data_IF_812673691772
#
_entry.id   IF_812673691772
#
_cell.length_a   1.000
_cell.length_b   1.000
_cell.length_c   1.000
_cell.angle_alpha   90.00
_cell.angle_beta   90.00
_cell.angle_gamma   90.00
#
_symmetry.space_group_name_H-M   'P 1'
#
loop_
_entity.id
_entity.type
_entity.pdbx_description
1 polymer ?
#
# COMPACT_ATOMS: atom_id res chain seq x y z
N UNK A 1 6.89 41.55 8.70
CA UNK A 1 7.93 39.94 8.80
C UNK A 1 8.14 39.20 8.17
N UNK A 2 8.77 38.54 7.48
CA UNK A 2 10.07 39.32 6.70
C UNK A 2 10.69 38.29 5.66
N UNK A 3 10.45 38.61 4.04
CA UNK A 3 11.50 39.26 3.31
C UNK A 3 13.08 38.51 3.46
N UNK A 4 13.19 37.08 3.68
CA UNK A 4 14.57 36.55 3.42
C UNK A 4 14.07 35.55 2.39
N UNK A 5 13.01 34.77 1.64
CA UNK A 5 12.81 33.87 1.18
C UNK A 5 13.48 34.23 -0.57
N UNK A 6 13.54 35.34 -0.88
CA UNK A 6 13.77 35.69 -2.23
C UNK A 6 15.55 35.89 -2.75
N UNK A 7 16.03 36.20 -1.37
CA UNK A 7 17.85 36.19 -2.06
C UNK A 7 18.80 34.87 -2.33
N UNK A 8 18.33 33.90 -2.33
CA UNK A 8 18.70 32.71 -2.22
C UNK A 8 18.64 32.62 -3.92
N UNK A 9 17.53 32.69 -4.65
CA UNK A 9 17.70 31.93 -6.01
C UNK A 9 18.37 33.05 -6.76
N UNK A 10 19.11 33.94 -6.92
CA UNK A 10 19.81 34.87 -7.34
C UNK A 10 21.44 34.86 -7.39
N UNK A 11 21.82 34.60 -6.57
CA UNK A 11 23.63 34.12 -6.63
C UNK A 11 23.62 32.83 -7.42
N UNK A 12 23.18 32.05 -7.71
CA UNK A 12 23.90 30.39 -8.44
C UNK A 12 23.45 30.17 -9.59
N UNK A 13 23.04 31.32 -10.29
CA UNK A 13 22.70 31.17 -11.76
C UNK A 13 23.47 32.30 -12.92
N UNK A 14 25.13 32.69 -12.27
CA UNK A 14 25.71 33.07 -13.08
C UNK A 14 27.39 33.05 -12.80
N UNK A 15 27.30 31.29 -13.29
CA UNK A 15 28.99 31.07 -12.77
C UNK A 15 28.98 29.34 -14.02
N UNK A 16 29.29 30.07 -14.90
CA UNK A 16 29.02 29.44 -16.23
C UNK A 16 30.79 28.51 -16.19
N UNK A 17 31.02 27.08 -16.35
CA UNK A 17 30.17 25.79 -17.23
C UNK A 17 31.54 24.86 -17.50
N UNK A 18 30.68 23.58 -18.10
CA UNK A 18 29.88 22.39 -17.63
C UNK A 18 30.72 21.40 -17.83
N UNK A 19 30.27 19.96 -17.10
CA UNK A 19 30.29 18.97 -17.46
C UNK A 19 29.43 17.84 -16.67
N UNK A 20 28.32 16.85 -17.64
CA UNK A 20 28.00 15.92 -17.08
C UNK A 20 25.88 16.30 -16.44
N UNK A 21 25.59 16.65 -17.33
CA UNK A 21 24.04 16.57 -17.57
C UNK A 21 23.74 15.25 -17.31
N UNK A 22 23.04 14.60 -16.27
CA UNK A 22 21.38 14.30 -16.30
C UNK A 22 21.00 13.66 -14.84
N UNK A 23 21.02 14.40 -13.61
CA UNK A 23 20.61 14.29 -12.30
C UNK A 23 19.27 14.17 -12.25
N UNK A 24 18.27 13.40 -12.30
CA UNK A 24 17.09 13.55 -11.96
C UNK A 24 16.61 14.21 -10.68
N UNK A 25 15.60 15.54 -10.80
CA UNK A 25 14.95 15.96 -10.36
C UNK A 25 14.12 16.11 -10.91
N UNK A 26 12.72 15.23 -11.61
CA UNK A 26 11.49 15.39 -12.08
C UNK A 26 10.61 14.19 -11.74
N UNK A 27 10.75 13.32 -10.82
CA UNK A 27 9.74 12.15 -10.76
C UNK A 27 9.00 12.29 -9.26
N UNK A 28 9.40 14.00 -8.85
CA UNK A 28 8.31 14.33 -7.47
C UNK A 28 7.25 14.57 -8.21
N UNK A 29 6.29 14.11 -8.96
CA UNK A 29 4.65 14.20 -9.40
C UNK A 29 3.90 15.27 -7.68
N UNK A 30 3.63 16.42 -7.74
CA UNK A 30 3.17 17.31 -6.86
C UNK A 30 2.23 16.83 -5.88
N UNK A 31 2.92 17.13 -4.34
CA UNK A 31 2.41 16.48 -3.70
C UNK A 31 1.34 17.11 -3.49
N UNK A 32 0.10 16.43 -3.15
CA UNK A 32 -1.21 17.06 -3.02
C UNK A 32 -1.27 18.16 -2.14
N UNK A 33 -1.27 19.36 -2.31
CA UNK A 33 -1.28 20.84 -1.63
C UNK A 33 -2.30 20.73 -0.86
N UNK A 34 -3.69 19.64 -0.89
CA UNK A 34 -5.06 20.03 0.23
C UNK A 34 -4.97 18.87 1.03
N UNK A 35 -5.22 20.07 2.14
CA UNK A 35 -5.64 19.21 3.43
C UNK A 35 -7.05 18.57 3.20
N UNK A 36 -6.47 16.91 3.47
CA UNK A 36 -7.58 15.95 3.58
C UNK A 36 -8.84 15.75 4.50
N UNK A 37 -9.50 17.03 4.25
CA UNK A 37 -10.46 17.64 5.17
C UNK A 37 -11.53 17.16 4.53
N UNK A 38 -12.38 16.13 5.77
CA UNK A 38 -13.21 14.90 5.14
C UNK A 38 -14.94 15.84 5.30
N UNK A 39 -14.92 16.67 4.59
CA UNK A 39 -15.96 17.42 4.35
C UNK A 39 -16.87 16.93 2.56
N UNK A 40 -17.42 16.04 2.26
CA UNK A 40 -18.06 15.44 1.39
C UNK A 40 -19.08 16.55 0.81
N UNK A 41 -18.93 17.51 -0.07
CA UNK A 41 -20.14 18.34 -0.53
C UNK A 41 -21.24 17.11 -1.35
N UNK A 42 -22.26 16.89 -1.06
CA UNK A 42 -23.41 16.29 -1.51
C UNK A 42 -24.19 17.50 -2.52
N UNK A 43 -23.89 17.27 -3.91
CA UNK A 43 -25.07 17.91 -5.11
C UNK A 43 -25.32 16.71 -5.52
N UNK A 44 -26.56 16.36 -5.02
CA UNK A 44 -27.37 16.04 -5.77
C UNK A 44 -28.52 16.84 -6.49
N UNK A 45 -27.98 16.96 -8.04
CA UNK A 45 -29.62 18.03 -8.15
C UNK A 45 -30.59 16.79 -9.34
N UNK A 46 -31.67 17.01 -9.13
CA UNK A 46 -32.40 15.94 -10.07
C UNK A 46 -32.47 16.35 -11.31
N UNK A 47 -32.27 15.64 -12.78
CA UNK A 47 -32.46 15.57 -13.61
C UNK A 47 -32.87 14.06 -14.14
N UNK A 48 -34.34 13.96 -14.41
CA UNK A 48 -35.36 12.73 -14.97
C UNK A 48 -34.63 12.45 -16.23
N UNK A 49 -33.53 11.37 -16.30
CA UNK A 49 -33.10 10.33 -17.16
C UNK A 49 -33.56 9.34 -17.05
N UNK A 50 -34.14 8.32 -17.81
CA UNK A 50 -34.17 6.95 -17.27
C UNK A 50 -33.09 6.59 -16.55
N UNK A 51 -33.13 5.91 -15.63
CA UNK A 51 -31.98 5.90 -15.26
C UNK A 51 -31.49 4.39 -14.63
N UNK A 52 -30.60 3.89 -15.17
CA UNK A 52 -30.26 2.49 -15.02
C UNK A 52 -28.91 2.57 -13.64
N UNK A 53 -29.42 2.30 -12.26
CA UNK A 53 -28.51 2.47 -11.75
C UNK A 53 -27.29 2.01 -11.30
N UNK A 54 -26.43 0.88 -12.09
CA UNK A 54 -25.79 -0.05 -12.39
C UNK A 54 -24.59 0.63 -12.51
N UNK A 55 -24.92 1.36 -14.29
CA UNK A 55 -23.76 1.82 -14.97
C UNK A 55 -22.88 2.99 -14.19
N UNK A 56 -23.62 3.65 -13.42
CA UNK A 56 -22.48 4.68 -13.15
C UNK A 56 -21.85 4.72 -12.28
N UNK A 57 -22.59 4.31 -10.97
CA UNK A 57 -21.47 3.56 -9.75
C UNK A 57 -20.75 3.29 -10.03
N UNK A 58 -20.67 1.98 -10.84
CA UNK A 58 -19.82 1.34 -11.39
C UNK A 58 -18.60 1.72 -11.77
N UNK A 59 -19.06 3.11 -12.54
CA UNK A 59 -18.52 4.20 -13.40
C UNK A 59 -17.18 4.49 -12.32
N UNK A 60 -17.88 5.56 -10.77
CA UNK A 60 -17.62 5.90 -10.37
C UNK A 60 -16.39 5.23 -9.77
N UNK A 61 -16.70 4.20 -8.98
CA UNK A 61 -15.71 3.48 -8.32
C UNK A 61 -14.67 2.86 -9.12
N UNK A 62 -14.74 2.81 -10.37
CA UNK A 62 -13.60 2.68 -11.52
C UNK A 62 -12.51 3.61 -11.10
N UNK A 63 -13.25 5.39 -11.44
CA UNK A 63 -12.67 6.57 -11.66
C UNK A 63 -11.84 6.92 -10.29
N UNK A 64 -12.45 6.48 -9.21
CA UNK A 64 -11.52 6.28 -7.72
C UNK A 64 -10.35 5.49 -7.55
N UNK A 65 -10.08 4.47 -8.21
CA UNK A 65 -8.88 3.46 -8.50
C UNK A 65 -8.26 4.20 -9.35
N UNK A 66 -8.35 4.82 -10.48
CA UNK A 66 -7.17 5.26 -11.64
C UNK A 66 -6.37 6.53 -11.13
N UNK A 67 -7.11 7.43 -9.83
CA UNK A 67 -6.84 9.03 -9.82
C UNK A 67 -6.14 8.65 -7.54
N UNK A 68 -6.75 7.85 -7.22
CA UNK A 68 -6.15 7.97 -6.14
C UNK A 68 -5.55 6.90 -5.77
N UNK A 69 -4.75 5.70 -5.93
CA UNK A 69 -4.06 4.35 -5.76
C UNK A 69 -2.90 5.02 -5.89
N UNK A 70 -1.71 5.01 -4.97
CA UNK A 70 -0.42 5.05 -5.53
C UNK A 70 0.18 4.20 -5.73
N UNK A 71 0.94 4.12 -7.09
CA UNK A 71 1.68 3.28 -7.63
C UNK A 71 2.32 2.50 -7.01
N UNK A 72 2.94 2.95 -5.58
CA UNK A 72 3.30 1.74 -4.91
C UNK A 72 3.12 1.51 -3.80
N UNK A 73 2.53 0.35 -3.49
CA UNK A 73 2.10 -0.32 -2.38
C UNK A 73 2.78 -1.11 -0.95
N UNK A 74 2.73 -1.61 0.15
CA UNK A 74 3.89 -2.40 0.84
C UNK A 74 2.40 -3.14 1.54
N UNK A 75 3.03 -4.81 1.71
CA UNK A 75 2.11 -5.39 3.03
C UNK A 75 3.08 -5.71 3.38
N UNK A 76 2.59 -6.27 4.42
CA UNK A 76 3.32 -7.20 5.76
C UNK A 76 2.42 -8.21 5.53
N UNK A 77 2.70 -9.90 5.72
CA UNK A 77 1.96 -10.74 6.12
C UNK A 77 2.74 -11.94 6.60
N UNK A 78 2.42 -13.13 7.27
CA UNK A 78 2.61 -13.79 7.74
C UNK A 78 1.99 -15.24 7.28
N UNK A 79 2.22 -16.82 7.94
CA UNK A 79 1.77 -18.37 7.64
C UNK A 79 0.28 -17.96 7.94
N UNK A 80 -0.23 -16.84 8.16
CA UNK A 80 -1.53 -16.83 8.76
C UNK A 80 -2.30 -15.76 8.62
N UNK A 81 -1.69 -15.02 7.70
CA UNK A 81 -2.00 -13.96 7.09
C UNK A 81 -3.17 -14.26 6.02
N UNK A 82 -3.52 -15.48 5.71
CA UNK A 82 -4.12 -16.08 4.81
C UNK A 82 -5.49 -17.38 5.36
N UNK A 83 -5.58 -16.40 7.13
CA UNK A 83 -7.01 -17.43 7.38
C UNK A 83 -6.38 -18.59 8.11
N UNK A 84 -5.06 -18.55 8.20
CA UNK A 84 -4.24 -20.32 9.29
C UNK A 84 -2.97 -20.48 8.76
N UNK A 85 -2.00 -20.92 9.20
CA UNK A 85 -0.81 -21.93 8.54
C UNK A 85 -0.97 -22.88 7.73
N UNK A 86 -2.00 -23.63 7.41
CA UNK A 86 -2.29 -24.44 6.99
C UNK A 86 -3.65 -23.93 5.94
N UNK A 87 -3.85 -22.81 5.32
CA UNK A 87 -4.98 -21.92 4.49
C UNK A 87 -3.67 -20.84 3.78
N UNK A 88 -3.01 -20.54 4.42
CA UNK A 88 -1.69 -19.74 3.70
C UNK A 88 -1.25 -20.10 2.60
N UNK A 89 -1.45 -19.59 1.40
CA UNK A 89 -0.31 -19.49 0.22
C UNK A 89 0.33 -18.98 -0.54
N UNK A 90 0.33 -17.74 0.51
CA UNK A 90 1.16 -16.55 0.01
C UNK A 90 2.57 -17.05 -0.12
N UNK A 91 3.43 -16.08 -0.94
CA UNK A 91 4.57 -16.73 -1.58
C UNK A 91 5.70 -15.32 -1.13
N UNK A 92 6.65 -15.59 -1.41
CA UNK A 92 7.80 -14.27 -1.94
C UNK A 92 7.30 -13.69 -3.23
N UNK A 93 6.62 -14.49 -4.14
CA UNK A 93 5.97 -14.19 -5.71
C UNK A 93 4.54 -14.48 -5.94
N UNK A 94 3.87 -14.25 -4.77
CA UNK A 94 2.18 -14.28 -5.20
C UNK A 94 1.42 -13.89 -3.67
N UNK A 95 0.60 -13.17 -3.65
CA UNK A 95 -0.28 -13.05 -2.59
C UNK A 95 -1.82 -13.93 -3.00
N UNK A 96 -2.39 -14.71 -2.70
CA UNK A 96 -3.78 -15.38 -2.80
C UNK A 96 -4.46 -15.11 -1.74
N UNK A 97 -5.75 -13.97 -2.12
CA UNK A 97 -6.88 -13.58 -1.25
C UNK A 97 -7.21 -15.35 -0.73
N UNK A 98 -8.21 -15.17 0.06
CA UNK A 98 -8.76 -16.48 0.72
C UNK A 98 -10.03 -17.09 -0.02
N UNK A 99 -11.00 -15.75 -1.43
CA UNK A 99 -11.74 -16.60 -1.40
C UNK A 99 -10.97 -17.21 -3.34
N UNK A 100 -10.11 -17.03 -3.54
CA UNK A 100 -8.90 -17.79 -4.44
C UNK A 100 -8.25 -19.29 -3.90
N UNK A 101 -7.87 -19.41 -2.40
CA UNK A 101 -7.81 -20.83 -2.20
C UNK A 101 -8.48 -21.77 -2.85
N UNK A 102 -8.04 -22.78 -2.62
CA UNK A 102 -8.41 -24.33 -3.41
C UNK A 102 -9.86 -25.06 -2.74
N UNK A 103 -9.14 -24.95 -1.51
CA UNK A 103 -10.48 -25.00 -0.50
C UNK A 103 -11.82 -24.65 -0.33
N UNK A 104 -11.77 -23.06 -0.63
CA UNK A 104 -12.77 -21.88 -0.64
C UNK A 104 -13.53 -22.19 -2.03
N UNK A 105 -12.73 -22.44 -3.25
CA UNK A 105 -13.62 -22.51 -4.59
C UNK A 105 -14.21 -24.25 -4.58
N UNK A 106 -13.64 -25.27 -4.00
CA UNK A 106 -14.50 -26.35 -4.18
C UNK A 106 -15.81 -26.25 -2.92
N UNK A 107 -15.61 -25.77 -1.40
CA UNK A 107 -16.37 -25.60 -0.67
C UNK A 107 -17.75 -24.74 -0.64
N UNK A 108 -17.70 -23.47 -1.69
CA UNK A 108 -18.82 -22.45 -2.24
C UNK A 108 -18.35 -21.76 -3.92
N UNK A 109 -17.70 -22.77 -4.28
CA UNK A 109 -17.62 -22.49 -6.12
C UNK A 109 -16.92 -21.57 -6.19
N UNK A 110 -16.65 -21.41 -7.56
CA UNK A 110 -15.48 -19.94 -8.43
C UNK A 110 -15.98 -18.26 -7.49
N UNK A 111 -14.37 -17.98 -7.33
CA UNK A 111 -15.18 -16.47 -6.92
C UNK A 111 -15.10 -15.65 -8.66
N UNK A 112 -16.04 -15.06 -8.65
CA UNK A 112 -15.83 -13.78 -9.62
C UNK A 112 -14.56 -13.68 -10.55
N UNK A 113 -14.63 -14.02 -11.93
CA UNK A 113 -13.29 -13.23 -12.45
C UNK A 113 -12.50 -12.19 -12.63
N UNK A 114 -13.79 -11.52 -12.78
CA UNK A 114 -13.87 -9.63 -12.76
C UNK A 114 -14.56 -8.94 -11.46
N UNK A 115 -13.86 -7.96 -10.95
CA UNK A 115 -14.55 -7.20 -10.11
C UNK A 115 -15.90 -6.60 -10.64
N UNK A 116 -15.85 -6.21 -12.09
CA UNK A 116 -17.33 -6.05 -13.56
C UNK A 116 -18.22 -6.89 -13.12
N UNK A 117 -18.54 -7.87 -12.82
CA UNK A 117 -19.09 -9.12 -12.53
C UNK A 117 -19.55 -8.52 -10.83
N UNK A 118 -19.49 -8.02 -9.86
CA UNK A 118 -19.97 -8.16 -8.80
C UNK A 118 -20.74 -6.70 -8.54
N UNK A 119 -21.47 -6.64 -7.77
CA UNK A 119 -22.27 -5.76 -7.67
C UNK A 119 -21.60 -4.59 -6.86
N UNK A 120 -21.66 -3.29 -6.70
CA UNK A 120 -21.00 -2.58 -5.49
C UNK A 120 -21.73 -2.94 -3.60
N UNK A 121 -22.75 -3.43 -3.98
CA UNK A 121 -23.93 -3.77 -2.69
C UNK A 121 -22.57 -4.96 -2.14
N UNK A 122 -22.46 -5.95 -2.72
CA UNK A 122 -21.45 -6.86 -2.61
C UNK A 122 -19.94 -6.38 -1.97
N UNK A 123 -19.39 -5.72 -3.41
CA UNK A 123 -17.64 -5.37 -2.41
C UNK A 123 -18.34 -4.24 -1.63
N UNK A 124 -19.13 -3.60 -1.28
CA UNK A 124 -19.46 -3.13 -0.02
C UNK A 124 -19.37 -3.78 1.32
N UNK A 125 -20.29 -4.99 1.42
CA UNK A 125 -20.77 -5.92 2.25
C UNK A 125 -19.13 -6.67 2.47
N UNK A 126 -18.79 -7.38 1.30
CA UNK A 126 -16.92 -8.15 1.29
C UNK A 126 -16.11 -6.96 2.09
N UNK A 127 -16.48 -5.68 1.90
CA UNK A 127 -15.39 -4.93 2.87
C UNK A 127 -15.91 -4.45 4.44
N UNK A 128 -16.86 -4.71 4.57
CA UNK A 128 -17.46 -4.73 5.62
C UNK A 128 -17.02 -6.01 6.44
N UNK A 129 -16.97 -7.07 5.53
CA UNK A 129 -16.90 -8.64 6.63
C UNK A 129 -15.59 -8.40 6.42
N UNK A 130 -14.25 -8.46 5.31
CA UNK A 130 -13.30 -8.35 5.41
C UNK A 130 -12.77 -7.59 6.89
N UNK A 131 -12.61 -6.06 6.99
CA UNK A 131 -12.32 -5.16 8.16
C UNK A 131 -12.95 -5.77 9.50
N UNK A 132 -14.22 -6.54 9.45
CA UNK A 132 -14.84 -6.90 10.87
C UNK A 132 -14.24 -8.32 11.14
N UNK A 133 -13.25 -8.91 10.48
CA UNK A 133 -11.85 -9.72 10.97
C UNK A 133 -13.01 -11.16 10.78
N UNK A 134 -14.20 -10.83 10.41
CA UNK A 134 -15.35 -12.16 10.55
C UNK A 134 -15.09 -13.64 10.43
N UNK A 135 -14.95 -14.94 11.15
CA UNK A 135 -14.36 -15.94 10.88
C UNK A 135 -15.25 -15.96 9.81
N UNK A 136 -14.33 -16.71 8.58
CA UNK A 136 -15.22 -17.55 7.40
C UNK A 136 -15.35 -16.30 6.19
N UNK A 137 -15.06 -15.16 6.78
CA UNK A 137 -15.09 -14.34 5.49
C UNK A 137 -14.38 -14.47 4.55
N UNK A 138 -15.11 -14.73 3.53
CA UNK A 138 -14.36 -14.83 1.83
C UNK A 138 -14.49 -13.31 1.53
N UNK A 139 -12.98 -13.17 1.39
CA UNK A 139 -12.32 -11.94 0.66
C UNK A 139 -11.58 -12.14 -0.14
N UNK A 140 -12.11 -11.90 -1.32
CA UNK A 140 -11.28 -11.73 -2.48
C UNK A 140 -10.38 -10.32 -2.73
N UNK A 141 -9.81 -9.68 -1.21
CA UNK A 141 -9.25 -8.98 -0.50
C UNK A 141 -8.08 -8.95 -0.17
N UNK A 142 -6.84 -8.11 -0.84
CA UNK A 142 -5.59 -8.40 -0.11
C UNK A 142 -5.00 -7.03 1.07
N UNK A 143 -5.60 -7.06 2.07
CA UNK A 143 -4.93 -5.47 2.63
C UNK A 143 -3.40 -5.00 2.39
N UNK A 144 -3.32 -3.88 1.68
CA UNK A 144 -2.09 -3.06 1.74
C UNK A 144 -2.49 -1.63 2.00
N UNK A 145 -0.86 -1.32 1.99
CA UNK A 145 -0.81 -0.22 3.17
C UNK A 145 0.38 1.02 1.91
N UNK A 146 -0.08 2.29 1.70
CA UNK A 146 0.87 3.31 0.85
C UNK A 146 2.04 3.51 1.98
N UNK A 147 2.22 3.11 3.40
CA UNK A 147 3.11 3.52 4.33
C UNK A 147 4.06 2.14 4.59
N UNK A 148 5.55 2.68 4.00
CA UNK A 148 6.88 1.41 5.07
C UNK A 148 6.48 1.17 5.94
N UNK A 149 6.30 2.59 7.11
CA UNK A 149 7.03 2.66 8.29
C UNK A 149 5.22 1.94 8.60
N UNK A 150 4.52 1.63 8.08
CA UNK A 150 3.26 0.60 9.06
C UNK A 150 3.62 -0.50 8.76
N UNK A 151 3.43 -0.79 7.52
CA UNK A 151 3.66 -2.23 7.03
C UNK A 151 5.05 -2.72 7.73
N UNK A 152 5.95 -2.13 8.15
CA UNK A 152 7.30 -2.50 9.04
C UNK A 152 6.86 -2.65 10.64
N UNK A 153 6.27 -1.51 11.22
CA UNK A 153 5.90 -2.02 12.76
C UNK A 153 4.59 -3.21 12.60
N UNK A 154 3.93 -3.34 11.30
CA UNK A 154 3.01 -4.64 11.14
C UNK A 154 3.82 -5.72 11.10
N UNK A 155 5.30 -5.75 10.59
CA UNK A 155 5.58 -6.95 9.96
C UNK A 155 6.45 -7.21 11.61
N UNK A 156 6.88 -6.65 12.51
CA UNK A 156 7.38 -6.68 13.75
C UNK A 156 6.33 -7.25 14.56
N UNK A 157 5.11 -6.29 15.05
CA UNK A 157 4.03 -6.85 15.60
C UNK A 157 3.38 -8.73 14.93
N UNK A 158 3.50 -9.01 13.84
CA UNK A 158 3.42 -10.00 13.81
C UNK A 158 4.57 -11.09 14.18
N UNK A 159 6.02 -10.93 13.49
CA UNK A 159 6.92 -11.38 14.82
C UNK A 159 6.86 -12.09 16.39
N UNK A 160 7.00 -10.73 16.44
CA UNK A 160 6.70 -10.55 18.43
C UNK A 160 5.72 -11.21 18.84
N UNK A 161 4.29 -11.59 18.16
CA UNK A 161 3.30 -11.99 19.03
C UNK A 161 2.49 -13.11 18.44
N UNK A 162 2.87 -13.67 17.08
CA UNK A 162 2.44 -14.90 16.61
C UNK A 162 3.39 -16.32 16.43
N UNK A 163 5.00 -15.51 16.79
CA UNK A 163 5.87 -16.40 16.14
C UNK A 163 5.97 -16.87 14.79
N UNK A 164 5.95 -16.17 13.91
CA UNK A 164 5.86 -16.39 12.56
C UNK A 164 6.73 -15.66 11.93
N UNK A 165 7.12 -16.61 10.57
CA UNK A 165 8.08 -15.41 9.93
C UNK A 165 6.88 -14.73 9.59
N UNK A 166 7.48 -13.52 9.50
CA UNK A 166 7.06 -12.19 8.86
C UNK A 166 7.56 -11.48 7.58
N UNK A 167 6.76 -11.36 6.76
CA UNK A 167 7.14 -11.01 5.15
C UNK A 167 7.20 -9.26 5.33
N UNK A 168 7.70 -8.69 4.38
CA UNK A 168 7.22 -7.60 3.88
C UNK A 168 7.10 -7.45 2.24
N UNK A 169 5.99 -6.95 1.49
CA UNK A 169 6.11 -7.15 0.21
C UNK A 169 6.33 -5.79 -0.21
N UNK A 170 6.47 -5.67 -1.67
CA UNK A 170 6.35 -4.39 -2.32
C UNK A 170 5.27 -4.62 -3.86
N UNK A 171 4.34 -3.42 -4.10
CA UNK A 171 3.73 -3.89 -4.93
C UNK A 171 2.95 -2.75 -5.86
N UNK A 172 3.84 -3.00 -6.95
CA UNK A 172 3.78 -1.96 -8.28
C UNK A 172 2.80 -2.50 -8.69
N UNK A 173 1.41 -1.54 -8.46
CA UNK A 173 0.13 -1.49 -9.27
C UNK A 173 0.09 -1.45 -11.00
N UNK A 174 1.65 -1.23 -11.38
CA UNK A 174 1.06 -0.74 -13.00
C UNK A 174 1.78 -2.07 -14.10
N UNK A 175 2.19 -2.88 -12.88
CA UNK A 175 3.10 -4.12 -13.23
C UNK A 175 2.75 -5.72 -12.73
N UNK A 176 1.72 -5.44 -12.09
CA UNK A 176 1.15 -7.03 -11.83
C UNK A 176 0.11 -7.38 -12.83
N UNK A 177 0.63 -9.00 -12.87
CA UNK A 177 -0.26 -10.04 -13.54
C UNK A 177 -1.71 -9.65 -13.14
N UNK A 178 -2.87 -10.08 -14.68
CA UNK A 178 -3.95 -10.19 -14.43
C UNK A 178 -4.20 -9.18 -14.05
N UNK A 179 -6.22 -9.00 -13.77
CA UNK A 179 -6.62 -8.19 -13.59
C UNK A 179 -6.60 -8.28 -12.06
N UNK A 180 -5.81 -7.50 -11.58
CA UNK A 180 -5.55 -6.68 -10.01
C UNK A 180 -6.26 -5.56 -10.11
N UNK A 181 -7.11 -5.34 -9.00
CA UNK A 181 -8.18 -4.03 -9.02
C UNK A 181 -7.34 -3.67 -7.75
N UNK A 182 -7.16 -2.42 -7.28
CA UNK A 182 -7.17 -1.95 -5.86
C UNK A 182 -8.01 -0.42 -5.76
N UNK A 183 -8.52 -0.37 -3.99
CA UNK A 183 -9.02 0.52 -3.84
C UNK A 183 -8.40 1.63 -2.83
N UNK A 184 -8.18 2.53 -2.29
CA UNK A 184 -8.72 3.03 -1.06
C UNK A 184 -9.79 2.94 -0.07
N UNK A 185 -9.42 2.55 0.92
CA UNK A 185 -10.55 2.02 2.02
C UNK A 185 -11.86 3.05 1.95
N UNK A 186 -11.30 4.14 2.53
CA UNK A 186 -12.31 5.22 2.05
C UNK A 186 -13.53 5.49 0.78
N UNK A 187 -13.12 4.74 -0.23
CA UNK A 187 -14.20 4.61 -1.20
C UNK A 187 -15.01 4.12 -0.71
N UNK A 188 -14.76 3.05 -0.43
CA UNK A 188 -15.40 1.54 -0.10
C UNK A 188 -16.44 1.35 0.75
N UNK A 189 -16.05 2.25 2.40
CA UNK A 189 -16.45 2.47 3.36
C UNK A 189 -15.78 3.45 4.36
N UNK A 190 -16.39 4.36 4.75
CA UNK A 190 -15.89 5.43 5.95
C UNK A 190 -14.88 5.04 7.12
N UNK A 191 -14.02 4.84 6.75
CA UNK A 191 -12.84 4.37 7.93
C UNK A 191 -11.73 3.57 7.12
N UNK A 192 -10.47 3.25 7.99
CA UNK A 192 -9.40 2.16 6.97
C UNK A 192 -8.62 3.59 6.25
N UNK A 193 -8.59 4.80 6.78
CA UNK A 193 -7.92 5.92 5.85
C UNK A 193 -6.02 4.84 5.49
N UNK A 194 -5.67 4.19 5.96
CA UNK A 194 -4.00 3.86 5.87
C UNK A 194 -4.66 2.87 4.86
N UNK A 195 -5.63 2.09 4.60
CA UNK A 195 -5.40 0.31 3.84
C UNK A 195 -6.07 0.74 2.47
N UNK A 196 -5.54 -0.12 1.56
CA UNK A 196 -5.74 -0.52 0.13
C UNK A 196 -6.35 -1.41 0.20
N UNK A 197 -7.25 -1.94 -0.40
CA UNK A 197 -7.47 -3.24 -0.78
C UNK A 197 -7.58 -3.18 -2.31
N UNK A 198 -6.43 -4.77 -2.68
CA UNK A 198 -6.00 -5.18 -3.77
C UNK A 198 -6.98 -6.93 -4.02
N UNK A 199 -8.32 -6.39 -4.83
CA UNK A 199 -9.11 -7.63 -5.33
C UNK A 199 -8.07 -8.75 -6.52
N UNK A 200 -8.17 -9.73 -6.31
CA UNK A 200 -7.35 -10.90 -6.92
C UNK A 200 -5.75 -11.31 -6.56
N UNK A 201 -5.60 -12.08 -7.42
CA UNK A 201 -4.37 -12.93 -7.33
C UNK A 201 -2.97 -12.10 -7.41
N UNK A 202 -2.76 -11.71 -6.73
CA UNK A 202 -1.31 -10.18 -6.95
C UNK A 202 -0.31 -11.49 -6.94
N UNK A 203 0.45 -10.97 -8.03
CA UNK A 203 1.96 -11.75 -8.63
C UNK A 203 2.29 -11.40 -9.98
N UNK A 204 3.41 -11.58 -10.28
CA UNK A 204 4.00 -10.68 -11.81
C UNK A 204 4.90 -10.24 -11.03
N UNK A 205 5.70 -9.27 -12.45
CA UNK A 205 7.07 -8.61 -12.24
C UNK A 205 6.87 -7.37 -11.18
N UNK A 206 5.66 -6.51 -10.92
CA UNK A 206 5.12 -5.68 -10.11
C UNK A 206 4.71 -6.69 -8.69
N UNK A 207 5.34 -7.29 -8.09
CA UNK A 207 5.53 -8.33 -6.69
C UNK A 207 6.50 -8.58 -6.23
N UNK A 208 6.77 -8.29 -5.35
CA UNK A 208 8.02 -8.95 -4.72
C UNK A 208 7.80 -9.43 -3.00
N UNK A 209 7.98 -9.58 -2.62
CA UNK A 209 8.50 -10.25 -0.98
C UNK A 209 9.37 -11.05 -0.15
N UNK A 210 9.98 -10.25 0.80
CA UNK A 210 11.28 -10.15 1.46
C UNK A 210 11.10 -11.06 2.93
N UNK A 211 11.43 -11.79 3.64
CA UNK A 211 11.45 -12.11 4.73
C UNK A 211 12.18 -10.78 5.78
N UNK A 212 11.38 -10.59 6.85
CA UNK A 212 11.88 -9.47 7.63
C UNK A 212 13.29 -9.85 8.17
N UNK A 213 13.64 -11.49 8.40
CA UNK A 213 14.67 -11.35 8.98
C UNK A 213 16.14 -11.08 8.20
N UNK A 214 16.04 -11.26 6.76
CA UNK A 214 16.81 -10.99 5.87
C UNK A 214 16.71 -9.36 5.70
N UNK A 215 15.91 -8.66 5.61
CA UNK A 215 15.64 -7.22 5.89
C UNK A 215 17.21 -6.48 6.91
N UNK A 216 16.47 -7.53 7.89
CA UNK A 216 17.36 -6.93 9.22
C UNK A 216 18.99 -7.27 9.10
N UNK A 217 18.96 -8.24 8.14
CA UNK A 217 20.54 -8.65 8.06
C UNK A 217 21.57 -7.89 6.75
N UNK A 218 19.94 -7.12 5.95
CA UNK A 218 20.85 -6.11 5.30
C UNK A 218 20.84 -4.58 5.41
N UNK A 219 20.51 -4.39 6.87
CA UNK A 219 20.66 -3.26 7.89
C UNK A 219 19.37 -2.21 8.12
N UNK A 220 18.18 -3.10 7.97
CA UNK A 220 16.91 -2.90 8.66
C UNK A 220 16.66 -2.01 10.01
N UNK A 221 17.38 -2.63 10.39
CA UNK A 221 17.75 -2.33 12.26
C UNK A 221 18.55 -0.56 12.03
N UNK A 222 19.42 -0.61 11.29
CA UNK A 222 20.22 0.39 11.36
C UNK A 222 19.72 1.88 10.85
N UNK A 223 18.50 1.97 9.56
CA UNK A 223 18.15 2.83 9.00
C UNK A 223 16.71 2.77 10.13
N UNK A 224 16.47 2.12 10.90
CA UNK A 224 14.96 2.75 11.29
C UNK A 224 15.18 1.77 12.85
N UNK A 225 15.70 2.19 13.52
CA UNK A 225 16.14 1.59 14.64
C UNK A 225 15.68 1.88 16.00
N UNK A 226 14.34 2.74 15.67
CA UNK A 226 12.88 2.90 16.39
C UNK A 226 12.46 1.34 16.52
N UNK A 227 12.43 0.38 15.25
CA UNK A 227 12.26 -1.19 15.20
C UNK A 227 12.17 -2.10 16.47
N UNK A 228 13.57 -1.55 17.39
CA UNK A 228 14.06 -2.14 18.29
C UNK A 228 13.24 -2.51 19.69
N UNK A 229 12.15 -1.22 19.55
CA UNK A 229 11.22 -1.47 20.66
C UNK A 229 9.58 -2.09 20.38
N UNK A 230 8.98 -2.94 21.47
CA UNK A 230 8.16 -3.38 20.99
C UNK A 230 6.92 -2.43 20.30
N UNK A 231 6.09 -3.09 19.19
CA UNK A 231 4.78 -2.37 18.41
C UNK A 231 3.49 -2.85 18.37
N UNK A 232 2.40 -2.00 18.65
CA UNK A 232 1.56 -2.50 18.00
C UNK A 232 0.80 -2.90 16.99
N UNK A 233 0.13 -3.35 16.67
CA UNK A 233 -0.65 -3.80 15.08
C UNK A 233 -0.28 -2.77 14.30
N UNK A 234 -0.77 -1.48 14.74
CA UNK A 234 -0.38 -0.59 13.75
C UNK A 234 0.94 0.69 13.87
N UNK A 235 1.56 0.42 15.15
CA UNK A 235 2.39 0.82 15.21
C UNK A 235 2.19 2.82 15.77
N UNK A 236 1.21 3.39 16.28
CA UNK A 236 0.76 4.67 16.16
C UNK A 236 1.88 5.71 16.40
N UNK A 237 2.38 5.00 17.83
CA UNK A 237 3.58 5.76 18.56
C UNK A 237 4.79 5.30 18.05
N UNK A 238 5.10 4.94 17.46
CA UNK A 238 6.03 4.01 16.80
C UNK A 238 6.42 5.31 15.90
N UNK A 239 5.39 4.95 14.78
CA UNK A 239 5.07 5.60 13.56
C UNK A 239 5.56 7.23 13.61
N UNK A 240 4.72 7.85 14.74
CA UNK A 240 4.59 9.15 15.27
C UNK A 240 5.86 9.45 15.57
N UNK A 241 7.04 8.39 15.91
CA UNK A 241 8.81 9.14 16.37
C UNK A 241 9.30 9.30 14.92
N UNK A 242 9.49 8.18 13.98
CA UNK A 242 9.80 7.85 12.81
C UNK A 242 9.60 9.15 11.91
N UNK A 243 8.39 10.03 12.26
CA UNK A 243 8.42 10.99 11.71
C UNK A 243 9.11 12.26 12.07
N UNK A 244 8.78 12.26 13.61
CA UNK A 244 9.33 13.38 14.51
C UNK A 244 11.14 13.94 14.13
N UNK A 245 12.25 13.26 13.83
CA UNK A 245 13.10 13.82 13.52
C UNK A 245 13.03 14.35 12.16
N UNK A 246 13.79 15.40 12.39
CA UNK A 246 13.76 16.59 10.97
C UNK A 246 14.52 16.23 10.29
N UNK A 247 14.68 16.36 8.65
CA UNK A 247 15.34 16.22 7.65
C UNK A 247 17.01 16.08 7.92
N UNK A 248 17.23 14.88 8.29
CA UNK A 248 18.34 13.90 8.01
C UNK A 248 19.04 13.92 6.91
N UNK A 249 20.13 14.49 6.69
CA UNK A 249 21.24 14.05 5.82
C UNK A 249 21.35 12.49 5.48
N UNK A 250 20.83 12.08 4.74
CA UNK A 250 21.30 10.80 4.30
C UNK A 250 22.77 10.42 4.08
N UNK A 251 23.52 9.78 5.20
CA UNK A 251 24.74 9.55 5.16
C UNK A 251 25.34 8.83 3.56
N UNK A 252 26.35 8.43 3.56
CA UNK A 252 26.81 7.35 2.56
C UNK A 252 26.45 6.10 2.69
N UNK A 253 27.15 6.32 3.63
CA UNK A 253 26.70 4.79 4.27
C UNK A 253 25.29 4.29 4.49
N UNK A 254 24.27 4.65 5.17
CA UNK A 254 23.09 5.05 5.09
C UNK A 254 22.38 4.46 3.72
N UNK A 255 22.80 5.43 2.42
CA UNK A 255 22.56 5.43 0.80
C UNK A 255 22.89 3.82 1.45
N UNK A 256 23.98 3.57 0.88
CA UNK A 256 24.55 1.97 0.18
C UNK A 256 23.58 0.88 1.37
N UNK A 257 23.40 1.09 2.28
CA UNK A 257 22.35 -0.05 3.13
C UNK A 257 20.94 -0.22 2.54
N UNK A 258 20.49 1.09 2.37
CA UNK A 258 18.87 1.77 1.81
C UNK A 258 19.60 1.07 0.63
N UNK A 259 19.97 0.82 -0.34
CA UNK A 259 20.45 0.67 -1.74
C UNK A 259 20.10 -0.76 -1.84
N UNK A 260 21.11 -1.52 -0.97
CA UNK A 260 21.40 -3.23 -0.07
C UNK A 260 19.97 -3.87 0.04
N UNK A 261 18.93 -2.99 1.06
CA UNK A 261 17.76 -3.58 1.61
C UNK A 261 17.12 -3.30 -0.18
N UNK A 262 16.60 -2.34 -0.68
CA UNK A 262 16.01 -2.38 -2.02
C UNK A 262 16.55 -3.03 -2.93
N UNK A 263 17.80 -3.83 -2.94
CA UNK A 263 18.22 -4.84 -4.19
C UNK A 263 17.40 -6.07 -3.97
N UNK A 264 17.00 -6.23 -2.37
CA UNK A 264 16.21 -7.62 -2.53
C UNK A 264 14.61 -7.41 -2.95
N UNK A 265 14.22 -6.50 -3.41
CA UNK A 265 13.17 -6.49 -4.22
C UNK A 265 13.34 -6.69 -5.58
N UNK A 266 14.52 -6.60 -6.38
CA UNK A 266 14.71 -7.05 -7.41
C UNK A 266 14.62 -5.58 -8.08
N UNK A 267 14.18 -5.39 -9.62
CA UNK A 267 13.94 -4.07 -10.14
C UNK A 267 12.68 -3.02 -10.04
N UNK A 268 12.04 -3.53 -8.90
CA UNK A 268 10.89 -2.72 -7.89
C UNK A 268 11.23 -1.34 -7.80
N UNK A 269 12.53 -0.83 -7.62
CA UNK A 269 12.63 0.18 -7.06
C UNK A 269 13.54 1.36 -8.50
#
# INVERSE_FOLDING_TARGET
MSRKWDEYKYRKLQGSSPSLSKTFPEMLSPIAKEPITGERKLHFEDKHVEHVPGLEAASAVADLRQNHVPRILFRAWSRTSGGGSDLTINTTTAIVPHAYMPRMVRDFGPTPKSIYEIPESELRQMTILHFARSPGAKSGYSSCASSLHLVLCYAKYLRDNKDDEAHIAVIDTNDLDDEVYVWHVPHLIPRGNHEYLAYGCIRGNGYRAVGLRELERNGLMKNFPELARPTSAFGKELRAEMFREADWDVLDDEWFLIQAMASLFGNLY
#
